data_IF_561743453885
#
_entry.id   IF_561743453885
#
_cell.length_a   1.000
_cell.length_b   1.000
_cell.length_c   1.000
_cell.angle_alpha   90.00
_cell.angle_beta   90.00
_cell.angle_gamma   90.00
#
_symmetry.space_group_name_H-M   'P 1'
#
loop_
_entity.id
_entity.type
_entity.pdbx_description
1 polymer ?
#
# COMPACT_ATOMS: atom_id res chain seq x y z
N UNK A 1 10.62 -11.04 -14.95
CA UNK A 1 9.67 -12.04 -14.64
C UNK A 1 9.50 -13.56 -15.38
N UNK A 2 9.38 -14.52 -14.72
CA UNK A 2 9.86 -15.97 -15.30
C UNK A 2 8.61 -16.70 -15.45
N UNK A 3 8.22 -17.15 -16.47
CA UNK A 3 7.21 -17.66 -16.70
C UNK A 3 7.25 -19.46 -16.97
N UNK A 4 6.50 -20.21 -17.36
CA UNK A 4 6.74 -21.53 -17.38
C UNK A 4 7.33 -21.80 -18.98
N UNK A 5 7.11 -20.64 -20.04
CA UNK A 5 7.49 -21.24 -21.07
C UNK A 5 9.04 -20.85 -21.27
N UNK A 6 9.60 -19.76 -20.33
CA UNK A 6 10.66 -19.48 -20.06
C UNK A 6 11.52 -20.79 -19.19
N UNK A 7 10.90 -21.52 -18.37
CA UNK A 7 11.25 -22.59 -17.38
C UNK A 7 11.50 -23.70 -18.51
N UNK A 8 10.73 -24.07 -18.99
CA UNK A 8 10.62 -25.19 -20.40
C UNK A 8 12.14 -24.74 -21.43
N UNK A 9 11.92 -23.85 -21.93
CA UNK A 9 13.47 -22.93 -22.88
C UNK A 9 14.43 -23.58 -21.99
N UNK A 10 14.63 -23.21 -21.14
CA UNK A 10 15.17 -23.22 -20.12
C UNK A 10 16.07 -24.85 -19.48
N UNK A 11 14.77 -25.48 -19.36
CA UNK A 11 15.32 -27.17 -19.29
C UNK A 11 15.23 -27.57 -20.53
N UNK A 12 15.27 -27.12 -21.46
CA UNK A 12 15.34 -27.86 -23.11
C UNK A 12 16.86 -27.83 -23.55
N UNK A 13 17.48 -26.36 -22.99
CA UNK A 13 18.84 -26.28 -22.96
C UNK A 13 19.75 -27.09 -22.25
N UNK A 14 19.09 -27.48 -20.64
CA UNK A 14 19.90 -27.98 -19.92
C UNK A 14 19.61 -29.77 -20.19
N UNK A 15 19.17 -30.14 -21.14
CA UNK A 15 18.78 -31.61 -22.03
C UNK A 15 19.80 -31.49 -22.70
N UNK A 16 20.34 -30.50 -23.42
CA UNK A 16 21.82 -30.75 -24.73
C UNK A 16 23.12 -30.91 -23.86
N UNK A 17 23.39 -31.07 -22.65
CA UNK A 17 24.21 -31.44 -22.36
C UNK A 17 24.65 -33.57 -21.85
N UNK A 18 25.78 -33.97 -21.93
CA UNK A 18 25.88 -35.27 -21.00
C UNK A 18 25.43 -35.62 -20.18
N UNK A 19 25.95 -34.41 -19.05
CA UNK A 19 26.24 -34.54 -17.56
C UNK A 19 26.17 -33.45 -16.84
N UNK A 20 26.12 -33.01 -15.82
CA UNK A 20 25.57 -31.90 -15.17
C UNK A 20 27.03 -31.88 -14.99
N UNK A 21 27.99 -31.86 -14.76
CA UNK A 21 29.32 -31.50 -14.60
C UNK A 21 30.12 -30.59 -16.12
N UNK A 22 29.14 -30.93 -17.04
CA UNK A 22 28.76 -30.14 -18.37
C UNK A 22 27.85 -29.21 -18.71
N UNK A 23 27.41 -28.65 -17.71
CA UNK A 23 25.96 -27.66 -18.06
C UNK A 23 26.83 -26.27 -18.11
N UNK A 24 26.57 -26.02 -18.78
CA UNK A 24 26.55 -24.40 -19.32
C UNK A 24 25.78 -23.67 -19.61
N UNK A 25 25.24 -23.08 -18.74
CA UNK A 25 24.14 -21.99 -18.99
C UNK A 25 24.60 -20.90 -18.39
N UNK A 26 24.21 -19.31 -19.09
CA UNK A 26 24.56 -17.64 -18.89
C UNK A 26 23.86 -17.37 -17.43
N UNK A 27 24.54 -17.29 -16.89
CA UNK A 27 24.20 -16.70 -15.66
C UNK A 27 24.36 -18.06 -14.41
N UNK A 28 24.53 -19.14 -14.49
CA UNK A 28 24.71 -20.18 -13.95
C UNK A 28 26.15 -20.82 -13.14
N UNK A 29 26.22 -20.41 -12.20
CA UNK A 29 28.03 -20.34 -11.14
C UNK A 29 28.03 -21.58 -10.85
N UNK A 30 29.45 -22.19 -11.22
CA UNK A 30 29.64 -24.10 -10.98
C UNK A 30 29.15 -24.27 -9.63
N UNK A 31 29.61 -23.77 -8.39
CA UNK A 31 28.56 -24.37 -7.09
C UNK A 31 27.33 -24.67 -7.09
N UNK A 32 26.13 -23.82 -7.87
CA UNK A 32 24.93 -24.33 -7.91
C UNK A 32 24.80 -25.39 -9.56
N UNK A 33 25.81 -25.54 -10.41
CA UNK A 33 25.89 -26.66 -11.20
C UNK A 33 24.54 -27.74 -10.37
N UNK A 34 25.48 -28.58 -9.72
CA UNK A 34 24.84 -29.70 -9.01
C UNK A 34 23.41 -29.71 -8.72
N UNK A 35 22.87 -28.29 -7.76
CA UNK A 35 21.56 -28.06 -7.57
C UNK A 35 20.46 -27.37 -8.31
N UNK A 36 20.94 -27.24 -9.75
CA UNK A 36 20.53 -26.47 -10.34
C UNK A 36 19.20 -27.10 -11.59
N UNK A 37 19.81 -28.24 -11.91
CA UNK A 37 18.59 -29.34 -12.11
C UNK A 37 17.31 -29.57 -11.75
N UNK A 38 17.78 -30.14 -10.65
CA UNK A 38 16.64 -30.46 -9.13
C UNK A 38 15.84 -29.61 -8.92
N UNK A 39 16.60 -28.24 -8.72
CA UNK A 39 15.51 -26.94 -8.27
C UNK A 39 15.00 -26.40 -9.70
N UNK A 40 15.11 -26.38 -10.85
CA UNK A 40 14.61 -26.33 -12.08
C UNK A 40 13.18 -27.37 -12.37
N UNK A 41 13.71 -28.74 -12.34
CA UNK A 41 12.43 -29.59 -11.94
C UNK A 41 11.36 -29.27 -10.99
N UNK A 42 11.90 -28.96 -9.87
CA UNK A 42 10.87 -28.48 -8.49
C UNK A 42 9.88 -26.81 -8.94
N UNK A 43 10.96 -26.30 -9.57
CA UNK A 43 9.83 -25.07 -9.74
C UNK A 43 9.08 -25.10 -11.11
N UNK A 44 9.15 -25.98 -11.98
CA UNK A 44 8.32 -26.62 -13.16
C UNK A 44 7.64 -26.62 -12.32
N UNK A 45 7.71 -27.91 -11.74
CA UNK A 45 6.22 -28.56 -10.95
C UNK A 45 5.61 -27.74 -10.31
N UNK A 46 5.63 -26.94 -9.72
CA UNK A 46 5.16 -25.98 -9.00
C UNK A 46 4.47 -25.25 -9.82
N UNK A 47 5.13 -24.50 -10.88
CA UNK A 47 4.49 -24.05 -11.55
C UNK A 47 3.12 -24.56 -12.49
N UNK A 48 3.85 -25.97 -13.00
CA UNK A 48 2.16 -26.41 -13.65
C UNK A 48 1.08 -27.07 -12.35
N UNK A 49 1.61 -27.16 -11.29
CA UNK A 49 0.46 -27.71 -10.50
C UNK A 49 -0.30 -26.16 -9.85
N UNK A 50 0.35 -25.52 -9.51
CA UNK A 50 -0.81 -24.06 -9.05
C UNK A 50 -0.67 -23.34 -9.73
N UNK A 51 -0.64 -23.43 -10.97
CA UNK A 51 -0.99 -22.57 -12.01
C UNK A 51 -0.22 -21.42 -12.41
N UNK A 52 0.94 -21.56 -12.09
CA UNK A 52 1.46 -19.44 -11.57
C UNK A 52 1.79 -19.00 -12.85
N UNK A 53 1.20 -18.64 -13.33
CA UNK A 53 1.39 -17.27 -14.92
C UNK A 53 2.55 -16.82 -14.95
N UNK A 54 2.99 -16.24 -13.60
CA UNK A 54 4.43 -15.32 -13.50
C UNK A 54 5.02 -15.08 -11.97
N UNK A 55 5.97 -15.21 -11.60
CA UNK A 55 6.88 -15.69 -10.93
C UNK A 55 8.37 -14.04 -11.00
N UNK A 56 8.32 -13.39 -10.13
CA UNK A 56 9.67 -12.70 -9.97
C UNK A 56 10.36 -12.92 -8.81
N UNK A 57 11.74 -12.20 -8.38
CA UNK A 57 12.22 -11.90 -7.30
C UNK A 57 11.94 -11.67 -6.18
N UNK A 58 12.02 -12.29 -5.16
CA UNK A 58 11.48 -11.61 -3.64
C UNK A 58 12.82 -10.85 -3.21
N UNK A 59 12.90 -10.13 -2.47
CA UNK A 59 13.45 -9.21 -2.02
C UNK A 59 14.25 -9.85 -0.90
N UNK A 60 13.81 -10.82 -0.10
CA UNK A 60 14.44 -11.65 1.00
C UNK A 60 14.48 -13.13 0.57
N UNK A 61 16.23 -13.41 1.02
CA UNK A 61 16.38 -15.11 1.10
C UNK A 61 14.93 -15.85 2.43
N UNK A 62 14.82 -16.98 2.12
CA UNK A 62 14.41 -18.08 2.88
C UNK A 62 14.43 -17.53 4.34
N UNK A 63 16.09 -18.05 4.55
CA UNK A 63 16.25 -17.59 5.62
C UNK A 63 15.84 -16.49 6.93
N UNK A 64 16.04 -15.46 5.94
CA UNK A 64 15.81 -14.06 6.19
C UNK A 64 13.90 -14.41 7.02
N UNK A 65 13.43 -15.11 5.85
CA UNK A 65 11.73 -14.82 6.31
C UNK A 65 12.09 -15.99 7.83
N UNK A 66 12.36 -16.87 6.99
CA UNK A 66 12.79 -18.19 8.58
C UNK A 66 12.69 -16.95 9.49
N UNK A 67 14.00 -16.48 9.98
CA UNK A 67 14.12 -15.64 11.22
C UNK A 67 13.12 -14.27 11.61
N UNK A 68 12.48 -13.30 10.48
CA UNK A 68 11.14 -12.94 10.87
C UNK A 68 10.06 -13.99 11.58
N UNK A 69 10.07 -15.01 11.18
CA UNK A 69 8.66 -15.94 11.13
C UNK A 69 9.29 -15.96 12.81
N UNK A 70 10.58 -16.51 13.02
CA UNK A 70 10.92 -16.93 14.39
C UNK A 70 10.71 -15.26 15.70
N UNK A 71 10.97 -14.27 14.79
CA UNK A 71 10.79 -13.11 15.66
C UNK A 71 9.19 -12.83 15.59
N UNK A 72 8.59 -13.06 14.72
CA UNK A 72 7.40 -12.84 14.48
C UNK A 72 6.32 -13.21 15.68
N UNK A 73 6.53 -14.64 16.57
CA UNK A 73 5.70 -15.11 17.29
C UNK A 73 5.83 -14.17 18.29
N UNK A 74 7.01 -13.04 18.68
CA UNK A 74 7.20 -12.40 19.32
C UNK A 74 6.52 -10.42 19.04
N UNK A 75 6.70 -10.41 18.45
CA UNK A 75 6.54 -8.84 18.01
C UNK A 75 6.66 -7.92 16.76
N UNK A 76 5.69 -8.63 15.60
CA UNK A 76 5.75 -8.02 14.16
C UNK A 76 4.80 -6.75 14.68
N UNK A 77 3.87 -6.49 15.60
CA UNK A 77 3.72 -4.99 15.99
C UNK A 77 4.58 -4.19 16.30
N UNK A 78 5.49 -4.66 16.89
CA UNK A 78 6.43 -4.08 18.06
C UNK A 78 7.63 -3.06 16.84
N UNK A 79 7.93 -4.60 15.54
CA UNK A 79 8.46 -3.79 14.55
C UNK A 79 8.50 -2.85 13.85
N UNK A 80 6.93 -2.87 13.23
CA UNK A 80 5.79 -1.66 12.89
C UNK A 80 6.13 -0.43 13.17
N UNK A 81 5.30 -0.27 14.76
CA UNK A 81 5.86 0.73 15.66
C UNK A 81 7.27 1.19 15.63
N UNK A 82 7.71 0.61 15.80
CA UNK A 82 9.38 0.91 15.86
C UNK A 82 9.51 1.95 14.45
N UNK A 83 9.48 1.14 13.49
CA UNK A 83 9.46 1.76 12.49
C UNK A 83 8.80 3.09 11.98
N UNK A 84 7.91 3.34 12.36
CA UNK A 84 6.69 4.17 12.27
C UNK A 84 7.57 5.41 13.01
N UNK A 85 7.40 5.31 14.29
CA UNK A 85 8.08 5.73 15.73
C UNK A 85 9.51 6.68 15.16
N UNK A 86 10.46 5.73 14.79
CA UNK A 86 11.76 6.14 14.02
C UNK A 86 11.54 7.18 12.60
N UNK A 87 10.82 6.79 11.79
CA UNK A 87 10.17 8.09 10.60
C UNK A 87 9.99 9.11 11.21
N UNK A 88 8.77 9.22 12.32
CA UNK A 88 8.14 10.30 12.67
C UNK A 88 9.00 11.21 13.63
N UNK A 89 10.26 10.05 14.57
CA UNK A 89 10.96 10.89 15.09
C UNK A 89 11.89 11.72 13.83
N UNK A 90 12.84 10.69 13.21
CA UNK A 90 13.31 11.83 12.19
C UNK A 90 13.28 13.07 10.94
N UNK A 91 12.15 12.86 10.88
CA UNK A 91 11.29 13.52 10.15
C UNK A 91 10.40 15.03 11.00
N UNK A 92 11.01 14.74 11.57
CA UNK A 92 9.55 15.63 12.56
C UNK A 92 8.23 15.43 13.01
N UNK A 93 7.48 14.79 12.30
CA UNK A 93 6.16 14.33 12.02
C UNK A 93 5.48 15.04 13.16
N UNK A 94 4.12 15.58 12.87
CA UNK A 94 3.57 15.68 14.23
C UNK A 94 2.26 14.87 13.98
N UNK A 95 2.48 14.21 15.42
CA UNK A 95 2.19 12.53 15.83
C UNK A 95 0.51 12.91 16.25
N UNK A 96 0.40 14.10 16.60
CA UNK A 96 -1.26 14.15 16.54
C UNK A 96 -1.95 14.41 15.43
N UNK A 97 -1.10 15.04 14.53
CA UNK A 97 -1.77 14.92 13.34
C UNK A 97 -1.97 13.79 12.53
N UNK A 98 -0.62 13.03 12.65
CA UNK A 98 -1.30 11.70 12.42
C UNK A 98 -1.77 10.87 13.34
N UNK A 99 -2.27 10.97 14.45
CA UNK A 99 -3.32 10.33 14.90
C UNK A 99 -4.99 10.42 14.82
N UNK A 100 -5.18 11.71 14.33
CA UNK A 100 -6.12 12.28 14.19
C UNK A 100 -6.79 11.59 12.55
N UNK A 101 -5.51 11.75 11.56
CA UNK A 101 -5.87 11.55 10.31
C UNK A 101 -6.47 10.21 10.78
N UNK A 102 -5.26 9.03 11.17
CA UNK A 102 -5.61 7.80 11.27
C UNK A 102 -7.24 7.57 11.92
N UNK A 103 -7.50 7.98 13.27
CA UNK A 103 -8.76 7.80 13.89
C UNK A 103 -10.18 8.05 12.96
N UNK A 104 -9.66 9.05 11.97
CA UNK A 104 -11.31 9.54 10.96
C UNK A 104 -10.81 8.02 9.90
N UNK A 105 -9.57 7.67 9.19
CA UNK A 105 -9.71 6.56 8.86
C UNK A 105 -9.86 5.24 9.34
N UNK A 106 -10.04 5.40 10.64
CA UNK A 106 -10.67 4.04 11.73
C UNK A 106 -12.02 4.15 11.59
N UNK A 107 -12.91 5.13 11.79
CA UNK A 107 -14.15 5.43 11.58
C UNK A 107 -14.76 5.13 10.28
N UNK A 108 -14.35 5.66 9.26
CA UNK A 108 -14.63 5.26 7.71
C UNK A 108 -14.58 3.82 7.59
N UNK A 109 -13.35 2.95 7.65
CA UNK A 109 -13.14 1.23 7.77
C UNK A 109 -13.67 0.46 8.47
N UNK A 110 -14.24 1.01 9.54
CA UNK A 110 -15.62 0.17 10.57
C UNK A 110 -17.02 0.51 9.70
N UNK A 111 -17.56 1.61 9.45
CA UNK A 111 -18.70 1.53 8.43
C UNK A 111 -18.69 0.78 7.73
N UNK A 112 -17.26 0.89 6.04
CA UNK A 112 -17.25 0.45 5.18
C UNK A 112 -16.68 -0.91 5.03
N UNK A 113 -16.11 -1.58 6.20
CA UNK A 113 -16.08 -2.82 6.61
C UNK A 113 -17.02 -4.14 5.81
N UNK A 114 -18.59 -4.07 5.98
CA UNK A 114 -19.61 -4.88 5.57
C UNK A 114 -19.83 -4.63 4.20
N UNK A 115 -20.48 -3.54 3.91
CA UNK A 115 -20.46 -3.30 2.02
C UNK A 115 -19.26 -3.83 0.97
N UNK A 116 -18.02 -3.88 1.56
CA UNK A 116 -16.80 -3.55 1.02
C UNK A 116 -15.89 -4.97 0.85
N UNK A 117 -16.35 -5.71 2.31
CA UNK A 117 -15.62 -7.31 2.02
C UNK A 117 -14.06 -7.07 2.42
N UNK A 118 -13.40 -5.95 2.83
CA UNK A 118 -12.00 -6.25 3.17
C UNK A 118 -11.09 -6.68 4.02
N UNK A 119 -10.04 -7.19 4.31
CA UNK A 119 -9.00 -7.19 5.41
C UNK A 119 -8.89 -5.66 6.01
N UNK A 120 -10.59 -5.80 7.46
CA UNK A 120 -9.90 -4.66 8.07
C UNK A 120 -8.54 -4.47 8.75
N UNK A 121 -8.09 -5.72 9.21
CA UNK A 121 -6.36 -5.05 9.85
C UNK A 121 -5.61 -4.87 9.26
N UNK A 122 -5.43 -5.37 7.96
CA UNK A 122 -4.56 -4.96 6.94
C UNK A 122 -4.75 -3.46 6.47
N UNK A 123 -6.39 -3.20 6.11
CA UNK A 123 -6.25 -2.14 6.01
C UNK A 123 -5.69 -1.04 7.37
N UNK A 124 -6.17 -0.59 8.45
CA UNK A 124 -5.87 0.04 9.25
C UNK A 124 -4.10 0.08 9.96
N UNK A 125 -3.63 -0.86 9.31
CA UNK A 125 -2.39 -1.39 9.28
C UNK A 125 -1.26 -0.51 8.35
N UNK A 126 -2.19 -0.36 7.12
CA UNK A 126 -1.50 0.35 6.08
C UNK A 126 -1.87 1.72 6.12
N UNK A 127 -2.91 1.88 6.42
CA UNK A 127 -3.67 3.50 6.67
C UNK A 127 -3.02 4.33 7.99
N UNK A 128 -2.55 3.86 9.50
CA UNK A 128 -1.80 3.86 10.21
C UNK A 128 -0.86 4.42 9.90
N UNK A 129 0.50 3.48 8.64
CA UNK A 129 1.45 3.51 7.98
C UNK A 129 1.62 5.07 6.97
N UNK A 130 0.42 5.46 6.79
CA UNK A 130 0.25 6.17 5.76
C UNK A 130 -0.15 7.81 6.48
N UNK A 131 -0.99 7.27 7.55
CA UNK A 131 -1.04 8.87 8.61
C UNK A 131 -0.14 9.19 9.03
N UNK A 132 0.91 8.27 9.38
CA UNK A 132 2.26 8.18 10.20
C UNK A 132 3.04 8.99 9.45
N UNK A 133 3.26 8.82 7.83
CA UNK A 133 4.75 9.29 6.96
C UNK A 133 4.01 10.35 6.29
N UNK A 134 2.48 10.80 5.78
CA UNK A 134 2.31 11.49 4.72
C UNK A 134 2.61 12.58 4.75
N UNK A 135 3.27 13.27 5.95
CA UNK A 135 4.03 14.74 5.62
C UNK A 135 5.58 14.87 5.62
N UNK A 136 5.89 13.64 5.56
CA UNK A 136 7.81 13.55 6.07
C UNK A 136 8.14 14.33 4.75
N UNK A 137 7.49 14.44 4.07
CA UNK A 137 8.27 15.42 2.55
C UNK A 137 8.10 17.23 2.57
N UNK A 138 7.24 17.20 3.76
CA UNK A 138 7.31 18.51 4.58
C UNK A 138 8.96 19.02 4.76
N UNK A 139 9.46 18.67 5.15
CA UNK A 139 11.45 18.63 4.78
C UNK A 139 12.09 19.27 3.89
N UNK A 140 11.29 18.86 3.09
CA UNK A 140 12.16 18.98 1.31
C UNK A 140 11.56 20.58 1.17
N UNK A 141 10.12 20.36 0.80
CA UNK A 141 9.44 21.25 0.24
C UNK A 141 8.06 21.67 0.63
N UNK A 142 7.27 22.58 0.81
CA UNK A 142 5.42 22.90 1.35
C UNK A 142 5.01 22.23 -0.04
N UNK A 143 5.71 22.71 -1.42
CA UNK A 143 4.80 22.29 -2.48
C UNK A 143 5.24 21.11 -3.09
N UNK A 144 3.71 20.48 -3.28
CA UNK A 144 3.75 19.31 -3.80
C UNK A 144 5.07 17.73 -2.63
N UNK A 145 4.49 18.25 -1.11
CA UNK A 145 5.33 17.06 -0.16
C UNK A 145 4.83 15.70 -0.09
N UNK A 146 3.70 15.73 -0.66
CA UNK A 146 2.84 14.22 -1.21
C UNK A 146 4.33 12.99 -1.76
N UNK A 147 4.35 13.67 -2.65
CA UNK A 147 5.11 13.50 -3.67
C UNK A 147 6.77 13.07 -3.15
N UNK A 148 7.54 14.16 -2.31
CA UNK A 148 8.56 13.95 -1.75
C UNK A 148 8.23 13.03 -0.40
N UNK A 149 7.42 13.23 -0.28
CA UNK A 149 7.01 11.36 1.27
C UNK A 149 7.00 10.45 0.16
N UNK A 150 6.47 10.54 -0.71
CA UNK A 150 6.18 9.16 -2.00
C UNK A 150 7.39 8.52 -1.62
N UNK A 151 8.58 9.75 -2.30
CA UNK A 151 10.02 9.50 -2.78
C UNK A 151 11.08 8.32 -1.62
N UNK A 152 10.61 9.79 -0.42
CA UNK A 152 11.55 9.36 0.71
C UNK A 152 11.23 7.79 1.09
N UNK A 153 9.95 7.01 1.03
CA UNK A 153 9.29 5.97 1.57
C UNK A 153 9.75 5.15 0.31
N UNK A 154 9.93 5.65 -0.90
CA UNK A 154 10.29 4.48 -2.01
C UNK A 154 11.72 4.23 -2.03
N UNK A 155 12.56 4.75 -1.41
CA UNK A 155 13.86 4.83 -1.50
C UNK A 155 14.66 4.67 0.28
N UNK A 156 13.66 4.45 0.94
CA UNK A 156 13.89 3.90 2.27
C UNK A 156 13.47 2.73 2.96
N UNK A 157 14.17 2.15 3.29
CA UNK A 157 13.46 0.79 4.40
C UNK A 157 12.30 0.87 5.00
N UNK A 158 11.41 0.09 4.86
CA UNK A 158 10.34 -0.34 5.92
C UNK A 158 10.22 -1.53 6.53
N UNK A 159 11.33 -1.96 7.38
CA UNK A 159 11.11 -2.98 8.74
C UNK A 159 9.79 -3.49 8.78
N UNK A 160 9.40 -4.41 9.04
CA UNK A 160 8.55 -4.80 9.46
C UNK A 160 7.24 -4.87 7.77
N UNK A 161 7.47 -4.51 7.03
CA UNK A 161 6.03 -4.16 5.96
C UNK A 161 7.07 -4.97 4.38
N UNK A 162 5.76 -5.93 4.43
CA UNK A 162 6.38 -6.64 3.15
C UNK A 162 6.59 -5.77 1.86
N UNK A 163 7.11 -6.32 0.51
CA UNK A 163 7.94 -4.98 -0.03
C UNK A 163 6.56 -4.37 -0.97
N UNK A 164 5.33 -5.62 -1.28
CA UNK A 164 4.10 -5.39 -1.51
C UNK A 164 3.13 -4.26 -0.72
N UNK A 165 3.50 -4.22 0.79
CA UNK A 165 2.51 -3.40 1.56
C UNK A 165 3.68 -1.97 1.75
N UNK A 166 4.83 -2.03 1.39
CA UNK A 166 5.34 -0.67 1.34
C UNK A 166 4.84 -0.27 0.24
N UNK A 167 4.77 -0.78 -0.91
CA UNK A 167 4.16 0.11 -2.05
C UNK A 167 2.99 0.56 -2.08
N UNK A 168 2.05 -0.17 -1.48
CA UNK A 168 0.74 0.16 -0.74
C UNK A 168 1.05 1.68 -0.48
N UNK A 169 1.60 1.73 1.02
CA UNK A 169 1.79 2.74 1.54
C UNK A 169 2.47 3.99 0.97
N UNK A 170 3.58 3.61 -0.12
CA UNK A 170 3.72 4.97 -1.00
C UNK A 170 2.72 5.31 -2.16
N UNK A 171 2.40 4.32 -2.53
CA UNK A 171 0.70 4.93 -3.20
C UNK A 171 -0.28 5.59 -2.87
N UNK A 172 -0.27 5.17 -1.03
CA UNK A 172 -1.77 5.80 -0.35
C UNK A 172 -0.97 7.62 -0.07
N UNK A 173 0.08 7.71 0.04
CA UNK A 173 0.91 8.69 0.46
C UNK A 173 1.07 9.69 -1.00
N UNK A 174 1.85 8.76 -2.32
CA UNK A 174 1.57 9.67 -3.26
C UNK A 174 0.32 10.51 -3.58
N UNK A 175 -0.49 9.42 -3.50
CA UNK A 175 -1.91 10.18 -4.19
C UNK A 175 -2.67 10.66 -2.92
N UNK A 176 -2.51 10.71 -2.13
CA UNK A 176 -3.36 11.77 -1.00
C UNK A 176 -3.80 13.15 -1.21
N UNK A 177 -3.48 13.58 -1.94
CA UNK A 177 -4.04 15.35 -2.17
C UNK A 177 -3.48 15.29 -3.49
N UNK A 178 -4.15 16.55 -4.47
CA UNK A 178 -3.92 16.93 -5.71
C UNK A 178 -4.89 15.73 -6.82
N UNK A 179 -4.43 15.74 -8.22
CA UNK A 179 -4.51 14.46 -8.98
C UNK A 179 -4.44 13.67 -8.76
N UNK A 180 -4.98 12.53 -9.00
CA UNK A 180 -4.34 11.09 -8.72
C UNK A 180 -3.75 10.45 -9.78
N UNK A 181 -2.41 9.47 -9.27
CA UNK A 181 -1.87 8.84 -10.39
C UNK A 181 -2.52 7.32 -10.64
N UNK A 182 -2.94 7.25 -11.20
CA UNK A 182 -4.16 6.04 -12.20
C UNK A 182 -3.18 5.06 -12.10
N UNK A 183 -2.15 5.07 -12.90
CA UNK A 183 -0.93 3.98 -13.19
C UNK A 183 -0.66 3.46 -12.42
N UNK A 184 -0.76 4.14 -10.85
CA UNK A 184 0.05 3.77 -9.75
C UNK A 184 -0.79 2.67 -9.48
N UNK A 185 -2.06 2.18 -9.46
CA UNK A 185 -2.96 1.41 -9.11
C UNK A 185 -2.22 -0.07 -9.64
N UNK A 186 -1.89 -0.10 -11.33
CA UNK A 186 -2.11 -1.42 -12.04
C UNK A 186 -1.08 -2.24 -11.80
N UNK A 187 -0.25 -1.80 -11.13
CA UNK A 187 0.81 -2.80 -10.18
C UNK A 187 0.31 -3.83 -9.06
N UNK A 188 -1.12 -3.60 -8.60
CA UNK A 188 -1.65 -4.62 -7.67
C UNK A 188 -2.47 -5.43 -7.95
N UNK A 189 -2.99 -5.29 -9.21
CA UNK A 189 -3.64 -6.82 -9.90
C UNK A 189 -4.39 -6.59 -8.94
N UNK A 190 -5.37 -8.04 -8.42
CA UNK A 190 -6.52 -7.99 -7.78
C UNK A 190 -6.49 -7.39 -6.48
N UNK A 191 -5.78 -6.70 -5.95
CA UNK A 191 -5.44 -5.86 -4.91
C UNK A 191 -6.17 -3.95 -5.11
N UNK A 192 -5.99 -3.74 -6.68
CA UNK A 192 -6.22 -2.89 -7.28
C UNK A 192 -7.56 -1.97 -6.77
N UNK A 193 -9.00 -2.59 -6.18
CA UNK A 193 -10.00 -1.71 -5.73
C UNK A 193 -9.77 -1.59 -4.22
N UNK A 194 -8.94 -2.81 -3.46
CA UNK A 194 -8.80 -2.40 -2.31
C UNK A 194 -8.25 -0.89 -1.92
N UNK A 195 -6.94 -0.99 -3.01
CA UNK A 195 -6.53 0.13 -2.50
C UNK A 195 -6.60 1.45 -2.65
N UNK A 196 -7.37 1.38 -3.79
CA UNK A 196 -8.09 2.69 -4.31
C UNK A 196 -9.53 2.94 -3.54
N UNK A 197 -9.72 1.93 -2.87
CA UNK A 197 -10.32 2.18 -1.30
C UNK A 197 -9.78 3.00 -0.58
N UNK A 198 -8.81 2.83 -0.10
CA UNK A 198 -8.11 3.12 1.05
C UNK A 198 -7.29 4.26 0.49
N UNK A 199 -6.83 4.95 -0.55
CA UNK A 199 -6.91 6.35 -1.03
C UNK A 199 -7.63 7.43 -1.00
N UNK A 200 -9.14 6.95 -1.34
CA UNK A 200 -10.36 7.87 -1.18
C UNK A 200 -10.70 8.04 0.07
N UNK A 201 -10.65 7.36 0.99
CA UNK A 201 -10.68 7.37 2.61
C UNK A 201 -9.30 8.10 3.26
N UNK A 202 -8.39 7.94 3.12
CA UNK A 202 -7.16 8.59 3.11
C UNK A 202 -7.43 9.88 3.03
N UNK A 203 -7.72 9.98 1.26
CA UNK A 203 -7.68 11.21 0.91
C UNK A 203 -8.94 12.69 1.72
N UNK A 204 -9.83 11.72 2.29
CA UNK A 204 -11.23 12.48 3.30
C UNK A 204 -10.48 12.50 4.50
N UNK A 205 -9.83 11.82 5.18
CA UNK A 205 -9.74 12.06 6.12
C UNK A 205 -8.38 13.11 6.49
N UNK A 206 -7.56 12.96 5.87
CA UNK A 206 -6.55 14.05 5.74
C UNK A 206 -7.32 15.28 5.88
N UNK A 207 -7.97 15.81 4.47
CA UNK A 207 -9.00 16.61 4.33
C UNK A 207 -9.96 17.24 5.59
N UNK A 208 -10.70 16.70 6.26
CA UNK A 208 -11.18 16.15 7.47
C UNK A 208 -10.38 17.01 9.06
N UNK A 209 -8.85 16.39 8.92
CA UNK A 209 -8.21 16.90 9.74
C UNK A 209 -7.17 18.29 9.56
N UNK A 210 -7.51 18.68 8.57
CA UNK A 210 -6.92 20.00 8.43
C UNK A 210 -6.43 21.13 9.31
N UNK A 211 -7.77 21.43 10.48
CA UNK A 211 -7.71 22.09 11.16
C UNK A 211 -6.45 21.35 12.04
N UNK A 212 -5.89 20.65 12.31
CA UNK A 212 -5.24 20.06 13.53
C UNK A 212 -5.90 20.34 15.02
N UNK A 213 -6.54 19.91 14.93
CA UNK A 213 -7.51 20.48 16.93
C UNK A 213 -8.38 18.98 16.92
N UNK A 214 -8.44 18.70 17.96
CA UNK A 214 -9.23 17.71 18.16
C UNK A 214 -10.51 17.47 18.51
N UNK A 215 -11.85 17.25 18.58
CA UNK A 215 -13.03 17.43 19.24
C UNK A 215 -13.64 18.71 18.00
N UNK A 216 -13.14 18.94 16.89
CA UNK A 216 -13.99 19.64 16.13
C UNK A 216 -14.85 19.60 15.32
N UNK A 217 -14.72 18.02 15.30
CA UNK A 217 -15.18 17.22 13.90
C UNK A 217 -17.19 17.04 14.43
N UNK A 218 -18.05 16.82 13.62
CA UNK A 218 -19.53 16.25 14.27
C UNK A 218 -19.29 14.57 13.90
N UNK A 219 -20.75 14.11 14.33
CA UNK A 219 -20.31 12.76 13.81
C UNK A 219 -20.34 12.10 12.17
N UNK A 220 -19.43 11.24 11.92
CA UNK A 220 -19.25 11.07 10.44
C UNK A 220 -19.36 9.67 9.93
N UNK A 221 -20.18 10.23 8.93
CA UNK A 221 -21.45 8.82 7.85
C UNK A 221 -20.14 8.93 6.70
N UNK A 222 -19.79 7.28 6.67
CA UNK A 222 -19.41 7.20 5.29
C UNK A 222 -20.18 5.85 4.80
N UNK A 223 -21.05 6.42 3.51
CA UNK A 223 -21.25 4.59 3.23
C UNK A 223 -20.69 4.32 1.60
N UNK A 224 -21.07 3.06 1.07
CA UNK A 224 -20.67 2.49 -0.45
C UNK A 224 -21.91 2.09 -0.82
N UNK A 225 -22.22 2.72 -1.58
CA UNK A 225 -23.70 1.82 -2.29
C UNK A 225 -23.21 1.17 -3.60
N UNK A 226 -22.15 1.33 -4.46
CA UNK A 226 -21.33 1.35 -5.43
C UNK A 226 -19.57 1.22 -5.13
N UNK A 227 -19.14 -0.19 -5.83
CA UNK A 227 -17.67 0.21 -5.93
C UNK A 227 -16.78 1.46 -5.98
N UNK A 228 -16.90 2.34 -6.88
CA UNK A 228 -16.93 3.91 -7.40
C UNK A 228 -17.73 4.81 -6.73
N UNK A 229 -18.83 4.18 -5.95
CA UNK A 229 -19.43 5.45 -5.36
C UNK A 229 -19.42 5.75 -3.60
N UNK A 230 -18.88 6.51 -3.10
CA UNK A 230 -18.60 6.86 -1.82
C UNK A 230 -19.62 8.14 -1.17
N UNK A 231 -20.67 7.79 -0.37
CA UNK A 231 -21.26 9.21 0.03
C UNK A 231 -20.76 9.44 1.44
N UNK A 232 -20.33 11.05 1.78
CA UNK A 232 -20.05 11.38 3.16
C UNK A 232 -21.00 12.11 3.20
N UNK A 233 -21.38 11.71 4.41
CA UNK A 233 -23.04 12.73 5.02
C UNK A 233 -22.43 13.38 6.17
N UNK A 234 -22.41 14.52 6.32
CA UNK A 234 -22.20 15.62 7.50
C UNK A 234 -23.60 16.86 7.96
N UNK A 235 -23.38 17.01 9.36
CA UNK A 235 -24.28 17.93 9.13
C UNK A 235 -24.30 19.35 8.86
N UNK A 236 -25.45 19.75 7.61
CA UNK A 236 -26.13 20.91 7.00
C UNK A 236 -25.02 22.32 8.01
N UNK A 237 -25.89 22.42 9.29
CA UNK A 237 -25.18 23.64 10.27
C UNK A 237 -23.71 23.50 10.12
N UNK A 238 -23.25 22.35 10.28
CA UNK A 238 -21.77 22.56 10.56
C UNK A 238 -20.71 22.54 9.06
N UNK A 239 -21.72 22.20 8.23
CA UNK A 239 -20.98 22.74 7.19
C UNK A 239 -21.17 24.35 6.49
N UNK A 240 -22.03 24.78 6.85
CA UNK A 240 -22.44 26.13 6.56
C UNK A 240 -21.40 27.24 7.55
N UNK A 241 -20.73 26.39 8.99
CA UNK A 241 -19.92 27.12 9.86
C UNK A 241 -18.53 27.17 9.28
N UNK A 242 -18.35 25.86 8.51
CA UNK A 242 -17.00 25.34 8.03
C UNK A 242 -17.02 25.90 6.38
N UNK A 243 -17.26 26.78 5.55
CA UNK A 243 -16.97 27.04 4.52
C UNK A 243 -15.42 26.64 3.95
N UNK A 244 -14.80 26.59 4.34
CA UNK A 244 -13.35 26.03 4.07
C UNK A 244 -13.27 24.89 3.90
N UNK A 245 -14.09 24.27 4.99
CA UNK A 245 -13.79 22.82 4.84
C UNK A 245 -14.95 22.08 3.62
N UNK A 246 -16.02 22.66 3.46
CA UNK A 246 -16.87 22.12 2.58
C UNK A 246 -16.36 22.50 1.14
N UNK A 247 -15.71 23.70 0.97
CA UNK A 247 -14.25 23.84 -1.08
C UNK A 247 -14.00 23.05 -0.72
N UNK A 248 -13.15 22.55 0.10
CA UNK A 248 -11.91 21.55 0.18
C UNK A 248 -13.07 20.07 -0.18
N UNK A 249 -13.20 19.63 0.63
CA UNK A 249 -14.43 18.31 0.08
C UNK A 249 -15.32 18.40 -1.18
N UNK A 250 -15.76 19.81 -1.54
CA UNK A 250 -16.05 20.08 -2.97
C UNK A 250 -15.11 19.80 -4.08
N UNK A 251 -13.68 20.07 -3.65
CA UNK A 251 -12.98 20.19 -4.50
C UNK A 251 -12.19 18.35 -4.40
N UNK A 252 -12.03 17.96 -3.46
CA UNK A 252 -11.96 16.43 -3.41
C UNK A 252 -12.79 15.60 -3.91
N UNK A 253 -14.12 15.70 -4.19
CA UNK A 253 -15.24 15.18 -4.89
C UNK A 253 -14.65 15.40 -7.10
N UNK A 254 -14.20 16.85 -7.12
CA UNK A 254 -13.65 16.88 -8.27
C UNK A 254 -12.86 16.29 -8.44
N UNK A 255 -11.51 15.81 -7.61
CA UNK A 255 -10.09 15.44 -8.02
C UNK A 255 -10.81 13.82 -8.12
N UNK A 256 -11.84 13.46 -7.33
CA UNK A 256 -11.93 11.94 -7.61
C UNK A 256 -13.06 11.34 -8.74
N UNK A 257 -13.41 12.73 -9.49
CA UNK A 257 -14.52 12.42 -10.49
C UNK A 257 -13.35 12.38 -11.77
N UNK A 258 -12.44 12.96 -11.84
CA UNK A 258 -10.94 12.63 -12.80
C UNK A 258 -10.59 11.55 -12.91
N UNK A 259 -10.68 10.45 -11.77
CA UNK A 259 -9.92 9.57 -11.65
C UNK A 259 -11.41 8.17 -11.73
N UNK A 260 -12.63 8.44 -12.12
CA UNK A 260 -13.44 7.64 -12.39
C UNK A 260 -14.40 7.27 -10.92
N UNK A 261 -13.87 7.93 -9.83
CA UNK A 261 -14.76 7.88 -8.56
C UNK A 261 -15.58 8.70 -8.50
N UNK A 262 -16.66 8.50 -7.71
CA UNK A 262 -17.62 9.59 -6.95
C UNK A 262 -17.84 9.58 -5.73
N UNK A 263 -17.62 10.44 -5.26
CA UNK A 263 -17.95 11.42 -3.94
C UNK A 263 -18.66 12.08 -3.71
N UNK A 264 -19.98 11.62 -2.96
CA UNK A 264 -20.76 12.42 -3.06
C UNK A 264 -20.86 13.14 -1.84
N UNK A 265 -21.33 14.20 -1.01
CA UNK A 265 -21.45 14.95 0.22
C UNK A 265 -22.63 15.12 0.22
N UNK A 266 -23.32 14.66 1.07
CA UNK A 266 -24.95 14.98 1.86
C UNK A 266 -24.99 15.49 3.21
N UNK A 267 -26.32 16.37 3.24
CA UNK A 267 -26.00 16.57 4.33
C UNK A 267 -27.22 16.62 5.46
N UNK A 268 -27.22 16.12 6.23
CA UNK A 268 -28.43 15.76 7.39
C UNK A 268 -28.83 16.41 8.29
#
# INVERSE_FOLDING_TARGET
MLTLDKLQAIRAQAIQFESIEQLELPGLSEERRLVFVSGLAILIALFEALQIERMGLAGGALREGILYCMIDQLNQADIRKRTLDGFMSRYHVDAGQATRVFDICKIFLQQLKTPMQFDFQSACSLLNAAASMHEIGLVIDYKSYHLHSAYILKHTGMPGYSRVQKQMVVTLVGNHRLDVEEDTFLQFGHHQGFIELLVRIFRIAVILSMRRQDDVLPDLYITATEPETLTLTLPDEWLHEHPLMRSELELEAGYQEKAGWILKIERD
#
